data_IF_076062401411
#
_entry.id   IF_076062401411
#
_cell.length_a   1.000
_cell.length_b   1.000
_cell.length_c   1.000
_cell.angle_alpha   90.00
_cell.angle_beta   90.00
_cell.angle_gamma   90.00
#
_symmetry.space_group_name_H-M   'P 1'
#
loop_
_entity.id
_entity.type
_entity.pdbx_description
1 polymer ?
#
# COMPACT_ATOMS: atom_id res chain seq x y z
N UNK A 1 -11.68 8.97 -0.24
CA UNK A 1 -10.10 8.97 -0.47
C UNK A 1 -9.71 8.41 0.98
N UNK A 2 -9.16 7.18 0.79
CA UNK A 2 -8.42 6.29 1.93
C UNK A 2 -6.87 6.65 2.38
N UNK A 3 -5.88 7.13 0.81
CA UNK A 3 -4.46 7.28 1.06
C UNK A 3 -4.39 8.75 0.54
N UNK A 4 -3.25 9.59 0.62
CA UNK A 4 -2.87 10.30 -0.22
C UNK A 4 -1.71 10.23 0.15
N UNK A 5 -0.03 10.10 -0.70
CA UNK A 5 1.38 10.12 -0.20
C UNK A 5 1.36 11.23 -1.16
N UNK A 6 3.29 11.59 -0.68
CA UNK A 6 3.69 12.33 -1.40
C UNK A 6 5.25 10.90 -1.34
N UNK A 7 5.55 10.78 -2.84
CA UNK A 7 6.16 9.82 -3.50
C UNK A 7 8.08 10.53 -2.80
N UNK A 8 8.20 10.20 -1.52
CA UNK A 8 9.56 10.57 -0.90
C UNK A 8 11.05 9.85 -1.40
N UNK A 9 10.80 8.57 -1.59
CA UNK A 9 11.52 7.43 -2.31
C UNK A 9 11.09 5.95 -2.59
N UNK A 10 12.31 5.54 -3.12
CA UNK A 10 11.69 4.19 -4.35
C UNK A 10 12.48 3.13 -3.85
N UNK A 11 12.46 2.03 -3.40
CA UNK A 11 13.60 0.70 -3.14
C UNK A 11 12.95 0.17 -4.25
N UNK A 12 14.21 -1.19 -4.78
CA UNK A 12 13.36 -2.10 -5.49
C UNK A 12 13.22 -3.15 -4.26
N UNK A 13 12.21 -4.29 -4.83
CA UNK A 13 12.13 -5.34 -3.91
C UNK A 13 13.10 -5.93 -2.96
N UNK A 14 13.83 -6.18 -3.01
CA UNK A 14 15.06 -7.01 -2.72
C UNK A 14 15.55 -5.69 -1.89
N UNK A 15 15.59 -4.51 -1.76
CA UNK A 15 16.01 -3.67 -1.13
C UNK A 15 15.61 -3.11 -0.34
N UNK A 16 13.94 -3.53 -0.23
CA UNK A 16 13.17 -3.33 0.40
C UNK A 16 13.10 -4.43 1.54
N UNK A 17 12.95 -5.50 1.23
CA UNK A 17 13.15 -6.97 1.74
C UNK A 17 14.49 -6.57 2.72
N UNK A 18 15.51 -6.14 2.27
CA UNK A 18 16.66 -6.28 3.24
C UNK A 18 17.25 -4.96 3.97
N UNK A 19 16.39 -4.10 4.17
CA UNK A 19 16.53 -3.15 4.67
C UNK A 19 16.14 -3.27 6.18
N UNK A 20 17.39 -2.61 6.85
CA UNK A 20 16.83 -2.97 8.78
C UNK A 20 15.67 -2.10 8.80
N UNK A 21 15.22 -0.76 8.25
CA UNK A 21 14.26 0.17 8.15
C UNK A 21 12.68 -0.49 8.30
N UNK A 22 12.81 -1.85 6.95
CA UNK A 22 11.32 -2.33 7.14
C UNK A 22 11.29 -3.64 7.23
N UNK A 23 12.20 -4.10 8.60
CA UNK A 23 11.39 -5.36 9.18
C UNK A 23 10.13 -5.42 9.61
N UNK A 24 10.01 -4.56 10.75
CA UNK A 24 8.97 -4.39 10.81
C UNK A 24 7.68 -4.71 9.45
N UNK A 25 7.88 -4.40 8.53
CA UNK A 25 6.88 -4.67 7.40
C UNK A 25 6.85 -5.92 6.89
N UNK A 26 7.43 -6.64 6.93
CA UNK A 26 7.08 -8.29 6.38
C UNK A 26 5.93 -8.64 7.84
N UNK A 27 5.33 -9.52 7.05
CA UNK A 27 4.42 -10.31 8.09
C UNK A 27 4.90 -11.12 9.21
N UNK A 28 3.98 -11.41 10.37
CA UNK A 28 4.30 -12.33 11.14
C UNK A 28 3.07 -12.77 11.26
N UNK A 29 2.57 -13.83 11.12
CA UNK A 29 1.16 -14.53 11.47
C UNK A 29 0.84 -14.75 12.74
N UNK A 30 1.88 -15.34 13.78
CA UNK A 30 1.56 -15.49 15.21
C UNK A 30 1.66 -13.85 15.81
N UNK A 31 1.98 -12.74 15.14
CA UNK A 31 1.96 -11.60 16.05
C UNK A 31 0.33 -10.83 15.78
N UNK A 32 1.01 -9.55 16.03
CA UNK A 32 -0.24 -8.62 16.41
C UNK A 32 -1.10 -8.60 14.68
N UNK A 33 -2.53 -8.18 14.79
CA UNK A 33 -3.12 -8.15 13.81
C UNK A 33 -2.53 -7.22 12.41
N UNK A 34 -1.86 -6.35 12.86
CA UNK A 34 -0.52 -5.44 12.04
C UNK A 34 -0.01 -5.95 11.61
N UNK A 35 1.05 -6.94 12.12
CA UNK A 35 1.91 -7.79 12.00
C UNK A 35 1.50 -8.95 10.98
N UNK A 36 0.23 -9.06 10.91
CA UNK A 36 -0.07 -10.68 9.99
C UNK A 36 -0.14 -10.08 9.10
N UNK A 37 -1.11 -8.68 8.57
CA UNK A 37 -0.69 -8.32 6.97
C UNK A 37 0.59 -8.51 6.32
N UNK A 38 0.92 -7.41 7.15
CA UNK A 38 2.62 -6.54 6.63
C UNK A 38 2.46 -5.97 5.36
N UNK A 39 3.33 -5.87 4.10
CA UNK A 39 3.39 -5.34 2.81
C UNK A 39 5.04 -5.80 2.01
N UNK A 40 6.02 -6.53 2.56
CA UNK A 40 7.06 -6.58 2.26
C UNK A 40 7.44 -8.07 2.46
N UNK A 41 6.57 -8.67 1.53
CA UNK A 41 6.07 -10.00 1.06
C UNK A 41 7.07 -10.66 -0.33
N UNK A 42 7.89 -10.05 -1.04
CA UNK A 42 7.90 -10.21 -2.28
C UNK A 42 9.68 -9.75 -2.08
N UNK A 43 10.43 -10.49 -2.71
CA UNK A 43 12.12 -10.52 -2.78
C UNK A 43 12.57 -11.94 -4.02
N UNK A 44 13.62 -11.68 -4.50
CA UNK A 44 14.40 -12.51 -5.61
C UNK A 44 15.26 -13.68 -4.74
N UNK A 45 15.67 -15.43 -4.83
CA UNK A 45 16.54 -15.60 -3.92
C UNK A 45 17.80 -15.77 -4.66
N UNK A 46 18.45 -16.18 -4.30
CA UNK A 46 20.29 -16.13 -4.70
C UNK A 46 20.46 -16.44 -6.51
N UNK A 47 19.32 -16.99 -7.13
CA UNK A 47 19.06 -17.63 -8.35
C UNK A 47 18.56 -16.18 -8.80
N UNK A 48 17.48 -15.41 -8.52
CA UNK A 48 16.91 -14.60 -9.03
C UNK A 48 15.67 -14.86 -9.15
N UNK A 49 15.14 -16.02 -8.66
CA UNK A 49 13.55 -16.22 -9.32
C UNK A 49 12.72 -15.41 -7.68
N UNK A 50 11.32 -15.23 -7.94
CA UNK A 50 10.85 -14.34 -7.33
C UNK A 50 10.17 -15.48 -6.00
N UNK A 51 10.50 -15.03 -4.51
CA UNK A 51 9.87 -16.02 -3.82
C UNK A 51 8.78 -14.85 -3.05
N UNK A 52 7.68 -15.48 -3.19
CA UNK A 52 6.55 -14.77 -2.38
C UNK A 52 6.36 -15.55 -0.53
N UNK A 53 6.31 -14.46 0.58
CA UNK A 53 6.59 -14.65 1.77
C UNK A 53 5.07 -15.19 2.13
N UNK A 54 4.59 -16.06 3.53
CA UNK A 54 3.66 -16.22 3.64
C UNK A 54 2.80 -15.52 4.42
N UNK A 55 1.70 -14.74 3.96
CA UNK A 55 0.75 -13.47 4.29
C UNK A 55 -0.75 -13.33 4.15
N UNK A 56 -1.66 -12.65 3.81
CA UNK A 56 -2.49 -11.99 3.81
C UNK A 56 -2.63 -12.37 2.18
N UNK A 57 -1.65 -12.17 1.41
CA UNK A 57 -1.97 -12.63 -0.19
C UNK A 57 -1.25 -13.82 -0.87
N UNK A 58 -1.16 -15.18 0.08
CA UNK A 58 -0.84 -16.45 -0.22
C UNK A 58 -2.01 -17.09 -0.24
N UNK A 59 -2.32 -18.23 -0.79
CA UNK A 59 -2.93 -19.55 -0.61
C UNK A 59 -3.57 -19.70 0.41
N UNK A 60 -4.79 -20.43 0.59
CA UNK A 60 -5.16 -20.48 1.88
C UNK A 60 -4.11 -21.71 3.05
N UNK A 61 -3.39 -22.18 2.41
CA UNK A 61 -2.04 -23.21 2.78
C UNK A 61 -0.98 -23.02 2.64
N UNK A 62 -0.99 -21.41 3.07
CA UNK A 62 0.19 -20.70 2.84
C UNK A 62 0.93 -20.24 1.82
N UNK A 63 0.96 -21.57 0.53
CA UNK A 63 2.03 -21.13 -0.72
C UNK A 63 1.54 -20.55 -1.46
N UNK A 64 2.50 -19.90 -2.35
CA UNK A 64 2.75 -19.41 -3.18
C UNK A 64 1.20 -18.67 -4.05
N UNK A 65 0.77 -17.72 -4.10
CA UNK A 65 -0.28 -17.32 -5.02
C UNK A 65 0.34 -16.55 -6.33
N UNK A 66 0.09 -17.30 -7.27
CA UNK A 66 1.07 -17.06 -8.76
C UNK A 66 0.69 -16.34 -9.37
N UNK A 67 -0.90 -15.49 -9.06
CA UNK A 67 -1.61 -14.63 -9.85
C UNK A 67 -1.27 -13.37 -9.01
N UNK A 68 -1.16 -13.42 -8.34
CA UNK A 68 -0.78 -12.13 -7.45
C UNK A 68 1.12 -11.76 -7.33
N UNK A 69 1.39 -12.99 -7.09
CA UNK A 69 2.99 -12.55 -7.58
C UNK A 69 3.00 -12.18 -8.87
N UNK A 70 2.74 -12.61 -10.21
CA UNK A 70 2.95 -11.83 -11.15
C UNK A 70 1.99 -10.81 -11.65
N UNK A 71 1.60 -10.63 -11.08
CA UNK A 71 0.91 -9.23 -11.44
C UNK A 71 1.40 -8.01 -10.52
N UNK A 72 1.95 -8.28 -9.39
CA UNK A 72 2.40 -7.15 -8.42
C UNK A 72 4.17 -7.08 -8.79
N UNK A 73 4.59 -7.94 -9.07
CA UNK A 73 6.66 -7.84 -9.71
C UNK A 73 6.21 -7.47 -10.98
N UNK A 74 5.80 -7.29 -11.61
CA UNK A 74 5.51 -6.24 -13.14
C UNK A 74 6.33 -4.99 -12.90
N UNK A 75 6.32 -4.57 -11.50
CA UNK A 75 6.82 -3.36 -11.37
C UNK A 75 8.02 -3.11 -10.90
N UNK A 76 8.99 -2.64 -11.33
CA UNK A 76 10.54 -2.75 -10.06
C UNK A 76 10.80 -2.34 -9.12
N UNK A 77 10.17 -1.34 -8.48
CA UNK A 77 10.14 -0.51 -7.21
C UNK A 77 9.06 -0.57 -6.33
N UNK A 78 9.20 -0.59 -5.05
CA UNK A 78 7.99 0.06 -4.07
C UNK A 78 8.47 1.26 -3.79
N UNK A 79 7.34 1.91 -3.64
CA UNK A 79 7.42 3.65 -3.56
C UNK A 79 6.98 4.06 -2.17
N UNK A 80 8.44 4.79 -1.47
CA UNK A 80 8.32 4.86 -0.60
C UNK A 80 7.72 6.19 -0.03
N UNK A 81 6.84 6.72 1.23
CA UNK A 81 6.84 7.99 1.70
C UNK A 81 7.01 8.23 3.22
N UNK A 82 7.60 9.06 3.69
CA UNK A 82 7.55 9.79 4.89
C UNK A 82 6.12 11.26 5.36
N UNK A 83 5.75 11.30 3.97
CA UNK A 83 4.57 12.51 3.79
C UNK A 83 2.97 11.98 3.34
N UNK A 84 2.51 11.07 4.27
CA UNK A 84 1.33 10.57 3.69
C UNK A 84 0.13 11.03 4.83
N UNK A 85 -1.23 10.61 4.41
CA UNK A 85 -2.54 10.70 4.81
C UNK A 85 -2.82 9.04 4.61
N UNK A 86 -3.24 8.66 6.06
CA UNK A 86 -4.19 7.11 5.76
C UNK A 86 -4.72 7.66 6.46
N UNK A 87 -6.38 7.27 6.13
CA UNK A 87 -7.57 7.79 6.64
C UNK A 87 -8.61 6.22 7.10
N UNK A 88 -7.99 5.34 6.52
CA UNK A 88 -8.77 3.90 6.73
C UNK A 88 -10.30 4.24 6.72
N UNK A 89 -10.80 3.64 7.61
CA UNK A 89 -11.99 3.19 7.94
C UNK A 89 -12.51 4.68 8.19
N UNK A 90 -12.12 5.86 8.81
CA UNK A 90 -11.88 7.55 8.66
C UNK A 90 -12.36 7.81 7.13
N UNK A 91 -12.24 7.09 5.57
CA UNK A 91 -12.50 7.83 4.65
C UNK A 91 -12.99 9.03 4.57
N UNK A 92 -12.24 10.06 3.70
CA UNK A 92 -13.07 11.41 3.93
C UNK A 92 -13.71 11.77 2.04
N UNK A 93 -14.73 11.84 2.06
CA UNK A 93 -14.87 12.77 0.44
C UNK A 93 -14.39 13.81 0.73
N UNK A 94 -13.38 14.33 -0.28
CA UNK A 94 -13.11 15.60 -0.54
C UNK A 94 -14.14 16.90 -0.77
N UNK A 95 -13.74 18.23 -0.49
CA UNK A 95 -14.38 18.65 -1.10
C UNK A 95 -15.22 18.75 -2.84
N UNK A 96 -16.56 18.97 -2.98
CA UNK A 96 -16.43 19.08 -4.20
C UNK A 96 -15.81 20.41 -5.47
N UNK A 97 -15.11 21.61 -4.83
CA UNK A 97 -14.90 21.73 -5.88
C UNK A 97 -13.33 21.50 -6.10
N UNK A 98 -12.68 19.61 -5.77
CA UNK A 98 -11.87 18.97 -5.79
C UNK A 98 -12.22 17.64 -6.46
N UNK A 99 -13.50 17.64 -7.23
CA UNK A 99 -13.74 16.51 -7.95
C UNK A 99 -12.90 16.64 -8.91
N UNK A 100 -12.41 17.77 -9.76
CA UNK A 100 -11.34 17.26 -11.04
C UNK A 100 -10.38 16.25 -10.36
N UNK A 101 -9.46 16.74 -9.22
CA UNK A 101 -8.19 16.10 -8.70
C UNK A 101 -8.67 14.61 -8.83
N UNK A 102 -10.57 14.18 -8.54
CA UNK A 102 -10.67 12.86 -8.10
C UNK A 102 -10.62 12.11 -9.46
N UNK A 103 -10.70 10.88 -9.22
CA UNK A 103 -10.36 9.41 -9.85
C UNK A 103 -11.58 8.49 -9.32
N UNK A 104 -12.67 7.88 -9.69
CA UNK A 104 -13.70 6.96 -9.29
C UNK A 104 -13.89 5.81 -10.20
N UNK A 105 -12.88 5.08 -10.23
CA UNK A 105 -12.64 3.29 -11.15
C UNK A 105 -10.88 2.90 -10.59
N UNK A 106 -11.16 1.72 -11.33
CA UNK A 106 -9.35 1.25 -11.44
C UNK A 106 -9.43 1.78 -12.45
N UNK A 107 -7.47 1.85 -12.32
CA UNK A 107 -6.72 2.40 -12.88
C UNK A 107 -6.30 3.77 -12.43
N UNK A 108 -5.64 4.48 -13.03
CA UNK A 108 -4.79 5.73 -12.96
C UNK A 108 -5.56 6.80 -13.42
N UNK A 109 -5.23 7.99 -12.95
CA UNK A 109 -6.02 9.51 -13.84
C UNK A 109 -4.58 10.32 -13.42
N UNK A 110 -3.98 10.91 -14.24
CA UNK A 110 -3.58 11.77 -14.65
C UNK A 110 -4.30 13.26 -14.22
N UNK A 111 -3.41 14.30 -13.38
CA UNK A 111 -4.25 15.45 -12.92
C UNK A 111 -3.62 16.94 -13.68
N UNK A 112 -4.08 17.85 -13.42
CA UNK A 112 -3.58 19.01 -14.31
C UNK A 112 -2.75 19.16 -12.56
N UNK A 113 -1.22 20.31 -12.59
CA UNK A 113 -0.74 20.63 -11.60
C UNK A 113 -1.69 21.48 -11.05
N UNK A 114 -2.44 22.12 -11.55
CA UNK A 114 -2.57 23.12 -10.63
C UNK A 114 -4.07 23.04 -9.88
N UNK A 115 -5.38 21.41 -10.62
CA UNK A 115 -6.00 20.78 -9.65
C UNK A 115 -5.17 20.00 -8.27
N UNK A 116 -4.24 19.31 -8.77
CA UNK A 116 -3.55 18.77 -7.75
C UNK A 116 -2.98 19.50 -6.62
N UNK A 117 -2.57 20.64 -6.79
CA UNK A 117 -1.73 21.59 -6.00
C UNK A 117 -3.31 21.96 -4.55
N UNK A 118 -4.45 22.20 -5.11
CA UNK A 118 -5.62 22.93 -4.89
C UNK A 118 -5.91 21.47 -3.73
N UNK A 119 -5.88 20.12 -4.19
CA UNK A 119 -5.98 18.66 -2.96
C UNK A 119 -5.01 18.86 -2.46
N UNK A 120 -3.95 19.25 -2.74
CA UNK A 120 -2.20 19.28 -1.57
C UNK A 120 -2.84 19.98 -0.78
N UNK A 121 -3.57 21.66 -1.01
CA UNK A 121 -3.39 22.57 -0.10
C UNK A 121 -4.35 22.16 0.57
N UNK A 122 -5.61 21.71 0.19
CA UNK A 122 -6.67 21.33 1.22
C UNK A 122 -6.57 20.22 2.13
N UNK A 123 -5.11 19.16 1.84
CA UNK A 123 -5.03 18.12 2.87
C UNK A 123 -3.98 18.85 4.27
N UNK A 124 -3.32 19.74 3.63
CA UNK A 124 -2.57 20.25 4.48
C UNK A 124 -2.76 21.33 5.50
N UNK A 125 -4.19 21.94 5.27
CA UNK A 125 -4.52 23.05 5.98
C UNK A 125 -5.90 22.37 6.79
N UNK A 126 -6.18 20.96 6.56
CA UNK A 126 -7.24 20.26 7.29
C UNK A 126 -6.71 18.89 8.24
N UNK A 127 -5.47 18.61 7.98
CA UNK A 127 -5.10 17.11 8.17
C UNK A 127 -3.83 17.39 8.33
N UNK A 128 -3.31 16.49 9.70
CA UNK A 128 -1.59 15.99 10.21
C UNK A 128 -1.37 15.32 9.19
N UNK A 129 0.27 15.18 8.86
CA UNK A 129 0.34 14.12 8.13
C UNK A 129 0.32 12.72 9.12
N UNK A 130 0.06 11.29 8.79
CA UNK A 130 0.03 10.33 9.26
C UNK A 130 -1.32 9.33 9.18
N UNK A 131 -1.57 8.48 10.25
CA UNK A 131 -2.62 7.65 10.57
C UNK A 131 -3.65 8.25 11.14
N UNK A 132 -4.41 8.27 10.51
CA UNK A 132 -6.64 8.72 10.94
C UNK A 132 -7.21 7.77 11.32
N UNK A 133 -7.19 5.88 11.05
CA UNK A 133 -7.99 5.41 10.93
C UNK A 133 -7.42 4.34 10.25
N UNK A 134 -8.35 3.05 11.18
CA UNK A 134 -7.75 1.43 10.78
C UNK A 134 -8.40 1.37 9.31
N UNK A 135 -7.78 0.29 8.76
CA UNK A 135 -8.24 -0.49 7.67
C UNK A 135 -9.55 -0.66 7.72
N UNK A 136 -10.52 -0.67 6.13
CA UNK A 136 -11.64 -1.10 7.10
C UNK A 136 -11.93 -2.20 7.19
N UNK A 137 -10.80 -3.33 6.83
CA UNK A 137 -11.23 -4.85 6.94
C UNK A 137 -10.57 -5.48 8.15
N UNK A 138 -10.38 -4.29 8.82
CA UNK A 138 -9.03 -4.58 10.16
C UNK A 138 -9.61 -4.91 11.37
N UNK A 139 -10.57 -6.15 11.57
CA UNK A 139 -10.72 -6.67 12.66
C UNK A 139 -10.67 -7.95 12.79
N UNK A 140 -10.30 -9.02 11.84
CA UNK A 140 -9.84 -10.48 11.38
C UNK A 140 -9.21 -10.43 10.14
N UNK A 141 -7.99 -11.57 10.72
CA UNK A 141 -6.98 -11.96 9.66
C UNK A 141 -8.04 -13.04 8.74
N UNK A 142 -7.64 -12.47 7.45
CA UNK A 142 -8.65 -13.39 6.03
C UNK A 142 -7.61 -13.19 5.28
N UNK A 143 -7.30 -14.63 4.12
CA UNK A 143 -6.44 -14.47 2.91
C UNK A 143 -6.58 -13.91 1.90
N UNK A 144 -6.09 -12.80 1.22
CA UNK A 144 -6.56 -12.40 -0.23
C UNK A 144 -6.40 -13.08 -1.42
N UNK A 145 -7.07 -13.36 -2.36
CA UNK A 145 -6.25 -14.33 -3.28
C UNK A 145 -6.35 -13.28 -4.56
N UNK A 146 -6.48 -12.32 -4.14
CA UNK A 146 -6.42 -11.20 -5.83
C UNK A 146 -7.81 -11.47 -6.59
N UNK A 147 -8.81 -12.01 -6.56
CA UNK A 147 -9.49 -11.98 -7.46
C UNK A 147 -10.84 -11.80 -7.01
N UNK A 148 -11.64 -10.31 -7.16
CA UNK A 148 -12.74 -9.69 -6.85
C UNK A 148 -12.97 -8.47 -7.62
#
# INVERSE_FOLDING_TARGET
MILAMRVTDKLTYDDYFQSSQYQCKKPILHGSLKQTYGDNIYHRDSHGEWIQSDSHHSNPDGTVNLHNLKRDTKSKYVLISKDFYFFGENAIKPAAPLNNALFQGRNFKYIDESEGSKLVKYLRDNFELGYHGNPIQFHNFTRYDGLS
#
